data_IF_740103783230
#
_entry.id   IF_740103783230
#
_cell.length_a   1.000
_cell.length_b   1.000
_cell.length_c   1.000
_cell.angle_alpha   90.00
_cell.angle_beta   90.00
_cell.angle_gamma   90.00
#
_symmetry.space_group_name_H-M   'P 1'
#
loop_
_entity.id
_entity.type
_entity.pdbx_description
1 polymer ?
#
# COMPACT_ATOMS: atom_id res chain seq x y z
N UNK A 1 34.08 64.85 -35.70
CA UNK A 1 35.56 65.48 -36.16
C UNK A 1 36.71 64.07 -36.10
N UNK A 2 36.68 63.66 -36.91
CA UNK A 2 37.97 62.68 -37.19
C UNK A 2 39.25 62.79 -36.19
N UNK A 3 39.17 61.75 -36.32
CA UNK A 3 40.41 60.61 -37.20
C UNK A 3 40.49 59.43 -37.02
N UNK A 4 40.58 59.02 -38.19
CA UNK A 4 40.96 57.40 -38.57
C UNK A 4 42.65 57.46 -38.81
N UNK A 5 43.66 56.84 -38.78
CA UNK A 5 44.73 55.92 -39.54
C UNK A 5 45.66 55.38 -38.85
N UNK A 6 45.31 54.04 -39.35
CA UNK A 6 45.93 52.69 -39.87
C UNK A 6 47.49 52.60 -39.49
N UNK A 7 47.52 51.22 -39.61
CA UNK A 7 48.66 50.41 -39.62
C UNK A 7 48.71 49.14 -39.80
N UNK A 8 48.83 48.71 -40.85
CA UNK A 8 48.89 47.56 -41.25
C UNK A 8 49.68 46.91 -41.58
N UNK A 9 49.62 45.30 -40.68
CA UNK A 9 50.22 43.62 -41.47
C UNK A 9 51.83 43.56 -41.31
N UNK A 10 52.12 42.46 -41.99
CA UNK A 10 51.54 41.10 -41.62
C UNK A 10 53.04 40.31 -41.14
N UNK A 11 52.78 38.94 -40.22
CA UNK A 11 53.67 37.79 -41.14
C UNK A 11 52.96 36.39 -40.57
N UNK A 12 52.17 35.94 -41.36
CA UNK A 12 52.85 34.65 -43.04
C UNK A 12 53.08 33.87 -42.69
N UNK A 13 51.86 32.61 -43.05
CA UNK A 13 52.30 31.44 -42.60
C UNK A 13 50.81 30.73 -42.69
N UNK A 14 49.96 30.42 -44.05
CA UNK A 14 49.27 28.55 -44.38
C UNK A 14 49.06 27.97 -43.24
N UNK A 15 47.46 27.97 -42.99
CA UNK A 15 46.49 27.21 -43.73
C UNK A 15 47.11 25.58 -44.05
N UNK A 16 46.73 24.66 -43.35
CA UNK A 16 46.36 23.79 -44.34
C UNK A 16 45.28 23.01 -43.09
N UNK A 17 44.29 22.94 -44.23
CA UNK A 17 43.15 21.99 -43.40
C UNK A 17 43.41 20.32 -43.40
N UNK A 18 43.27 19.93 -42.27
CA UNK A 18 43.29 18.12 -42.31
C UNK A 18 42.30 17.71 -41.43
N UNK A 19 41.11 17.55 -42.32
CA UNK A 19 40.35 16.88 -41.47
C UNK A 19 40.76 15.23 -41.55
N UNK A 20 40.40 14.68 -40.37
CA UNK A 20 40.77 13.20 -40.88
C UNK A 20 39.24 12.95 -39.57
N UNK A 21 38.17 12.67 -39.84
CA UNK A 21 37.15 11.70 -39.68
C UNK A 21 37.23 10.62 -39.88
N UNK A 22 37.90 9.73 -38.56
CA UNK A 22 37.89 7.69 -38.43
C UNK A 22 37.09 7.73 -37.02
N UNK A 23 35.79 6.86 -37.64
CA UNK A 23 35.01 6.26 -36.73
C UNK A 23 35.53 5.09 -36.93
N UNK A 24 35.65 4.62 -35.45
CA UNK A 24 36.38 3.42 -35.28
C UNK A 24 36.15 3.09 -33.46
N UNK A 25 35.21 2.30 -33.26
CA UNK A 25 34.83 1.27 -32.24
C UNK A 25 35.51 1.97 -30.61
N UNK A 26 35.26 1.28 -29.66
CA UNK A 26 35.28 0.65 -28.51
C UNK A 26 36.25 1.51 -27.45
N UNK A 27 35.81 2.18 -26.33
CA UNK A 27 35.58 1.53 -25.23
C UNK A 27 34.78 2.40 -24.68
N UNK A 28 33.31 1.27 -23.96
CA UNK A 28 32.61 1.85 -23.06
C UNK A 28 32.97 1.75 -21.22
N UNK A 29 33.67 3.04 -21.20
CA UNK A 29 34.04 3.54 -19.81
C UNK A 29 32.40 3.52 -19.18
N UNK A 30 31.40 2.45 -19.03
CA UNK A 30 30.84 2.61 -17.92
C UNK A 30 31.70 2.20 -16.40
N UNK A 31 31.97 3.45 -16.28
CA UNK A 31 32.02 2.95 -14.55
C UNK A 31 30.84 2.45 -13.87
N UNK A 32 30.49 0.72 -14.21
CA UNK A 32 29.52 0.36 -13.77
C UNK A 32 30.82 0.59 -11.54
N UNK A 33 30.44 0.85 -10.73
CA UNK A 33 30.66 0.14 -9.61
C UNK A 33 30.35 -0.67 -9.54
N UNK A 34 31.22 -1.68 -9.21
CA UNK A 34 31.14 -3.18 -9.08
C UNK A 34 30.73 -2.98 -7.44
N UNK A 35 29.65 -2.45 -6.86
CA UNK A 35 28.57 -3.02 -5.37
C UNK A 35 28.69 -4.15 -5.38
N UNK A 36 29.81 -4.14 -4.78
CA UNK A 36 30.24 -6.10 -4.28
C UNK A 36 29.40 -6.35 -3.27
N UNK A 37 28.03 -7.08 -3.43
CA UNK A 37 27.80 -7.26 -3.15
C UNK A 37 28.07 -8.97 -3.02
N UNK A 38 27.90 -9.54 -1.74
CA UNK A 38 28.08 -10.82 -1.19
C UNK A 38 27.09 -11.65 -0.70
N UNK A 39 26.65 -12.54 -1.12
CA UNK A 39 25.79 -13.45 -0.91
C UNK A 39 25.41 -13.09 0.93
N UNK A 40 24.15 -12.80 1.36
CA UNK A 40 24.03 -11.45 2.50
C UNK A 40 23.43 -12.75 3.45
N UNK A 41 24.04 -12.54 5.08
CA UNK A 41 22.35 -13.10 6.18
C UNK A 41 21.50 -12.86 5.88
N UNK A 42 20.80 -14.18 6.16
CA UNK A 42 19.40 -14.13 6.39
C UNK A 42 18.60 -12.87 6.73
N UNK A 43 18.03 -12.13 5.92
CA UNK A 43 17.47 -10.79 6.68
C UNK A 43 16.19 -11.09 6.97
N UNK A 44 15.87 -11.17 8.43
CA UNK A 44 14.25 -11.49 9.21
C UNK A 44 13.70 -10.31 8.66
N UNK A 45 12.19 -10.31 8.25
CA UNK A 45 11.41 -9.32 7.99
C UNK A 45 11.09 -8.71 9.77
N UNK A 46 9.63 -8.72 9.87
CA UNK A 46 8.88 -7.96 10.35
C UNK A 46 9.84 -8.75 12.04
N UNK A 47 9.76 -7.57 12.90
CA UNK A 47 9.82 -8.80 13.83
C UNK A 47 11.78 -9.25 14.83
N UNK A 48 12.44 -9.05 13.29
CA UNK A 48 13.52 -9.49 13.40
C UNK A 48 14.19 -10.55 13.85
N UNK A 49 13.16 -11.56 14.79
CA UNK A 49 13.62 -13.13 14.93
C UNK A 49 13.59 -14.12 13.81
N UNK A 50 14.66 -14.75 14.17
CA UNK A 50 14.82 -15.97 13.30
C UNK A 50 14.32 -17.16 13.82
N UNK A 51 13.02 -17.28 13.34
CA UNK A 51 12.00 -18.36 13.86
C UNK A 51 12.56 -19.41 12.85
N UNK A 52 11.40 -20.75 13.56
CA UNK A 52 11.58 -21.76 12.58
C UNK A 52 10.47 -21.61 11.42
N UNK A 53 10.97 -22.27 10.39
CA UNK A 53 10.44 -21.98 8.94
C UNK A 53 8.97 -22.94 9.02
N UNK A 54 7.71 -21.85 8.68
CA UNK A 54 6.58 -22.82 9.02
C UNK A 54 6.33 -23.59 7.94
N UNK A 55 6.24 -25.39 8.70
CA UNK A 55 5.98 -26.47 7.74
C UNK A 55 4.99 -26.57 6.98
N UNK A 56 4.48 -26.54 5.30
CA UNK A 56 3.38 -26.39 4.64
C UNK A 56 3.02 -24.74 4.19
N UNK A 57 3.58 -23.83 4.28
CA UNK A 57 3.26 -22.50 4.32
C UNK A 57 3.92 -22.48 2.93
N UNK A 58 3.07 -21.62 2.11
CA UNK A 58 3.37 -21.91 0.69
C UNK A 58 3.42 -20.24 0.60
N UNK A 59 4.84 -19.46 -0.07
CA UNK A 59 5.08 -18.04 -0.92
C UNK A 59 4.05 -18.16 -1.63
N UNK A 60 2.90 -17.49 -1.67
CA UNK A 60 1.85 -17.15 -2.51
C UNK A 60 2.49 -16.03 -3.38
N UNK A 61 2.63 -15.13 -2.80
CA UNK A 61 3.35 -13.82 -3.76
C UNK A 61 4.40 -13.45 -2.69
N UNK A 62 5.91 -12.89 -3.64
CA UNK A 62 6.63 -11.81 -3.52
C UNK A 62 7.13 -11.16 -4.30
N UNK A 63 7.65 -9.78 -4.01
CA UNK A 63 7.38 -8.88 -4.70
C UNK A 63 8.62 -7.68 -3.83
N UNK A 64 9.87 -7.65 -4.54
CA UNK A 64 10.61 -6.90 -4.00
C UNK A 64 10.94 -5.54 -4.96
N UNK A 65 10.89 -4.43 -4.53
CA UNK A 65 11.40 -2.70 -5.05
C UNK A 65 11.11 -1.64 -4.20
N UNK A 66 10.68 -0.35 -4.55
CA UNK A 66 10.44 0.38 -3.87
C UNK A 66 9.52 1.50 -3.55
N UNK A 67 8.73 1.39 -2.36
CA UNK A 67 7.43 2.10 -2.15
C UNK A 67 6.33 1.29 -1.27
N UNK A 68 7.13 0.20 -1.51
CA UNK A 68 5.65 -1.05 -0.83
C UNK A 68 5.43 -0.84 0.66
N UNK A 69 4.10 -0.84 0.95
CA UNK A 69 3.64 -0.54 1.82
C UNK A 69 4.04 -1.83 3.13
N UNK A 70 4.47 -0.81 4.40
CA UNK A 70 4.94 -1.62 5.42
C UNK A 70 3.21 -2.01 6.46
N UNK A 71 3.47 -3.54 5.76
CA UNK A 71 2.22 -4.19 6.31
C UNK A 71 2.35 -5.35 7.07
N UNK A 72 1.18 -5.90 7.79
CA UNK A 72 1.52 -6.89 8.88
C UNK A 72 -0.13 -7.21 9.26
N UNK A 73 -0.66 -8.21 8.33
CA UNK A 73 -2.32 -8.19 8.49
C UNK A 73 -2.20 -9.86 7.99
N UNK A 74 -3.69 -10.35 8.22
CA UNK A 74 -3.66 -11.85 8.06
C UNK A 74 -5.19 -11.35 6.83
N UNK A 75 -5.78 -12.10 6.32
CA UNK A 75 -6.32 -12.02 5.14
C UNK A 75 -6.97 -13.59 5.66
N UNK A 76 -8.33 -13.59 5.71
CA UNK A 76 -8.90 -14.46 5.79
C UNK A 76 -10.13 -14.51 4.80
N UNK A 77 -10.95 -13.77 4.89
CA UNK A 77 -11.97 -13.32 3.98
C UNK A 77 -11.83 -13.02 2.25
N UNK A 78 -12.24 -13.04 1.49
CA UNK A 78 -11.86 -12.06 -0.26
C UNK A 78 -12.67 -10.77 0.22
N UNK A 79 -13.19 -10.51 1.51
CA UNK A 79 -13.13 -9.21 1.69
C UNK A 79 -11.63 -8.40 2.08
N UNK A 80 -11.51 -9.13 2.83
CA UNK A 80 -9.80 -8.67 3.30
C UNK A 80 -8.98 -8.64 2.49
N UNK A 81 -8.91 -9.30 1.24
CA UNK A 81 -8.29 -9.95 0.07
C UNK A 81 -8.47 -8.09 -0.83
N UNK A 82 -9.57 -8.35 -0.69
CA UNK A 82 -9.91 -6.82 -1.61
C UNK A 82 -9.59 -5.17 -0.76
N UNK A 83 -9.56 -5.10 0.44
CA UNK A 83 -9.45 -3.94 1.45
C UNK A 83 -7.60 -4.24 1.14
N UNK A 84 -7.05 -5.13 0.86
CA UNK A 84 -5.72 -5.80 1.17
C UNK A 84 -4.75 -4.85 0.06
N UNK A 85 -5.78 -5.14 -1.26
CA UNK A 85 -5.16 -4.35 -2.49
C UNK A 85 -5.05 -2.75 -2.70
N UNK A 86 -6.07 -2.44 -1.92
CA UNK A 86 -5.91 -1.13 -1.49
C UNK A 86 -4.42 -0.19 -1.01
N UNK A 87 -3.75 -1.01 -0.41
CA UNK A 87 -2.31 -0.73 -0.02
C UNK A 87 -1.67 -0.18 -1.40
N UNK A 88 -2.11 -0.67 -2.80
CA UNK A 88 -0.91 -0.70 -4.01
C UNK A 88 -1.96 -0.49 -5.05
N UNK A 89 -3.07 0.87 -5.10
CA UNK A 89 -3.83 1.27 -5.49
C UNK A 89 -3.83 1.19 -7.05
N UNK A 90 -2.57 1.09 -7.63
CA UNK A 90 -2.50 1.47 -8.97
C UNK A 90 -2.88 -0.27 -9.79
N UNK A 91 -3.30 -0.20 -10.98
CA UNK A 91 -4.25 -1.27 -11.29
C UNK A 91 -3.29 -2.29 -11.46
N UNK A 92 -1.72 -2.26 -11.94
CA UNK A 92 -0.58 -3.61 -12.44
C UNK A 92 -1.02 -4.22 -11.08
N UNK A 93 -0.39 -3.72 -9.82
CA UNK A 93 0.14 -4.44 -8.85
C UNK A 93 -1.18 -4.90 -7.86
N UNK A 94 -1.56 -4.18 -7.53
CA UNK A 94 -3.13 -4.15 -6.63
C UNK A 94 -3.99 -5.31 -7.92
N UNK A 95 -4.03 -4.95 -9.08
CA UNK A 95 -5.27 -5.89 -9.82
C UNK A 95 -4.90 -7.34 -9.51
N UNK A 96 -3.35 -7.54 -10.33
CA UNK A 96 -3.10 -8.59 -10.16
C UNK A 96 -2.72 -9.23 -8.19
N UNK A 97 -2.53 -8.55 -7.80
CA UNK A 97 -2.21 -9.33 -6.50
C UNK A 97 -3.55 -9.78 -6.26
N UNK A 98 -4.61 -8.37 -6.33
CA UNK A 98 -5.58 -8.87 -5.50
C UNK A 98 -6.32 -10.62 -6.91
N UNK A 99 -6.28 -10.53 -7.75
CA UNK A 99 -6.37 -11.39 -8.30
C UNK A 99 -6.11 -13.06 -8.09
N UNK A 100 -4.63 -13.14 -7.66
CA UNK A 100 -3.74 -14.29 -7.33
C UNK A 100 -3.96 -14.64 -5.89
N UNK A 101 -4.76 -13.29 -5.49
CA UNK A 101 -4.64 -14.13 -3.82
C UNK A 101 -5.89 -14.44 -3.79
N UNK A 102 -7.05 -14.00 -4.40
CA UNK A 102 -8.89 -14.36 -4.60
C UNK A 102 -8.56 -15.72 -5.28
N UNK A 103 -7.80 -16.04 -6.10
CA UNK A 103 -7.83 -17.29 -6.42
C UNK A 103 -7.20 -18.62 -4.97
N UNK A 104 -6.70 -18.03 -4.07
CA UNK A 104 -6.73 -19.05 -3.20
C UNK A 104 -8.28 -19.60 -2.70
N UNK A 105 -8.02 -20.87 -1.82
CA UNK A 105 -8.91 -21.58 -1.14
C UNK A 105 -9.19 -20.51 0.33
N UNK A 106 -9.54 -19.75 0.90
CA UNK A 106 -9.66 -19.04 2.03
C UNK A 106 -10.83 -19.79 3.34
N UNK A 107 -11.06 -20.98 2.52
CA UNK A 107 -12.13 -21.66 3.55
C UNK A 107 -10.70 -22.73 4.54
N UNK A 108 -9.91 -23.09 3.56
CA UNK A 108 -8.74 -23.42 4.02
C UNK A 108 -7.79 -23.02 4.86
N UNK A 109 -7.25 -21.91 4.09
CA UNK A 109 -6.38 -21.34 4.21
C UNK A 109 -6.14 -19.85 5.00
N UNK A 110 -5.17 -19.50 5.77
CA UNK A 110 -4.77 -17.61 5.64
C UNK A 110 -3.73 -17.57 5.34
N UNK A 111 -4.29 -16.24 4.93
CA UNK A 111 -2.93 -15.66 4.01
C UNK A 111 -2.13 -14.77 4.79
N UNK A 112 -0.81 -15.23 5.54
CA UNK A 112 -0.19 -13.91 6.08
C UNK A 112 0.62 -12.72 5.36
N UNK A 113 0.49 -12.23 5.56
CA UNK A 113 0.96 -10.61 4.46
C UNK A 113 1.78 -9.78 5.39
N UNK A 114 3.06 -9.86 4.53
CA UNK A 114 4.22 -9.10 5.34
C UNK A 114 4.75 -8.47 4.75
N UNK A 115 5.00 -6.86 4.60
CA UNK A 115 5.85 -5.69 4.22
C UNK A 115 6.65 -4.84 5.11
N UNK A 116 8.05 -4.75 4.64
CA UNK A 116 8.94 -4.33 5.31
C UNK A 116 10.30 -3.65 4.42
N UNK A 117 11.51 -2.96 5.22
CA UNK A 117 12.38 -2.77 4.13
C UNK A 117 12.94 -3.37 4.48
N UNK A 118 14.17 -3.76 3.29
CA UNK A 118 15.19 -5.12 3.78
C UNK A 118 16.24 -4.27 3.58
N UNK A 119 16.30 -3.20 3.78
CA UNK A 119 17.47 -1.70 3.65
C UNK A 119 18.26 -2.35 2.25
N UNK A 120 19.80 -2.20 2.26
CA UNK A 120 20.12 -3.26 1.07
C UNK A 120 20.64 -4.13 0.60
N UNK A 121 19.87 -4.80 0.95
CA UNK A 121 19.60 -6.18 0.51
C UNK A 121 18.62 -6.84 -0.62
N UNK A 122 18.88 -7.52 -1.29
CA UNK A 122 18.03 -8.00 -2.78
C UNK A 122 17.94 -9.20 -1.95
N UNK A 123 16.86 -9.67 -2.33
CA UNK A 123 16.34 -11.43 -2.56
C UNK A 123 15.51 -11.80 -3.65
N UNK A 124 15.39 -13.23 -4.36
CA UNK A 124 14.92 -13.87 -4.83
C UNK A 124 13.60 -14.41 -4.25
N UNK A 125 13.03 -14.55 -2.87
CA UNK A 125 11.94 -15.00 -2.59
C UNK A 125 12.01 -14.54 -0.85
N UNK A 126 11.22 -15.41 -0.09
CA UNK A 126 10.71 -15.21 0.99
C UNK A 126 10.55 -16.37 1.57
N UNK A 127 10.31 -17.02 3.04
CA UNK A 127 9.42 -17.87 3.51
C UNK A 127 9.44 -17.43 4.97
N UNK A 128 7.98 -18.01 5.47
CA UNK A 128 7.40 -17.70 6.37
C UNK A 128 8.07 -18.49 7.33
N UNK A 129 8.17 -17.77 8.74
CA UNK A 129 9.08 -18.13 10.00
C UNK A 129 7.84 -17.85 11.25
N UNK A 130 8.03 -18.77 12.40
CA UNK A 130 7.33 -18.80 13.64
C UNK A 130 8.78 -18.78 14.86
N UNK A 131 7.93 -18.03 15.75
CA UNK A 131 8.77 -17.59 17.16
C UNK A 131 7.60 -17.75 18.24
N UNK A 132 7.83 -18.43 19.25
CA UNK A 132 6.98 -18.02 20.16
C UNK A 132 6.82 -16.55 20.54
N UNK A 133 7.49 -16.21 20.91
CA UNK A 133 7.95 -14.50 21.38
C UNK A 133 6.90 -13.77 20.15
N UNK A 134 7.71 -13.91 19.18
CA UNK A 134 7.23 -12.84 17.54
C UNK A 134 5.92 -12.94 17.42
N UNK A 135 5.74 -14.51 17.48
CA UNK A 135 4.61 -15.14 16.81
C UNK A 135 5.51 -15.12 15.23
N UNK A 136 4.37 -15.00 13.66
CA UNK A 136 4.75 -15.14 12.29
C UNK A 136 5.72 -13.95 12.12
N UNK A 137 6.72 -13.96 11.22
CA UNK A 137 7.29 -13.58 10.32
C UNK A 137 8.01 -13.89 9.09
N UNK A 138 8.53 -13.34 8.44
CA UNK A 138 9.32 -13.74 6.92
C UNK A 138 10.86 -13.51 7.27
N UNK A 139 11.60 -14.64 6.17
CA UNK A 139 12.87 -14.35 6.36
C UNK A 139 13.09 -14.36 4.61
N UNK A 140 13.94 -13.30 3.97
CA UNK A 140 14.64 -13.92 2.87
C UNK A 140 15.61 -15.00 2.21
N UNK A 141 15.46 -14.91 1.53
CA UNK A 141 15.71 -16.35 0.69
C UNK A 141 16.75 -15.34 -0.73
N UNK A 142 17.87 -16.28 -0.87
CA UNK A 142 18.72 -16.19 -2.44
C UNK A 142 19.11 -14.35 -2.31
N UNK A 143 19.66 -14.23 -0.74
CA UNK A 143 19.88 -12.82 -0.51
C UNK A 143 21.78 -12.16 -0.74
N UNK A 144 21.31 -10.85 -1.61
CA UNK A 144 22.42 -10.15 -1.71
C UNK A 144 22.61 -8.71 -0.82
N UNK A 145 23.58 -8.85 -0.47
CA UNK A 145 23.46 -7.47 0.39
C UNK A 145 24.17 -6.81 -0.06
N UNK A 146 24.55 -5.29 -0.35
CA UNK A 146 25.30 -4.58 -1.00
C UNK A 146 25.72 -3.34 0.73
N UNK A 147 26.99 -3.10 0.29
CA UNK A 147 27.52 -1.82 1.36
C UNK A 147 26.68 -0.82 1.56
N UNK A 148 26.14 0.14 0.22
CA UNK A 148 25.67 0.80 -0.23
C UNK A 148 24.59 0.81 -1.35
N UNK A 149 23.82 1.54 -1.59
CA UNK A 149 22.41 1.48 -2.05
C UNK A 149 21.89 2.76 -2.37
N UNK A 150 21.40 3.11 -3.68
CA UNK A 150 20.89 4.35 -3.52
C UNK A 150 19.31 4.55 -3.14
N UNK A 151 18.78 3.77 -2.81
CA UNK A 151 17.65 3.35 -2.01
C UNK A 151 17.25 1.95 -1.40
N UNK A 152 16.66 2.01 0.43
CA UNK A 152 16.56 0.87 0.62
C UNK A 152 15.53 0.32 -0.10
N UNK A 153 15.46 -1.09 -0.54
CA UNK A 153 14.69 -2.12 -0.77
C UNK A 153 13.09 -2.60 0.09
N UNK A 154 12.30 -2.06 -0.26
CA UNK A 154 10.93 -2.61 0.42
C UNK A 154 10.42 -3.81 -0.25
N UNK A 155 10.11 -4.89 0.52
CA UNK A 155 9.47 -6.09 0.78
C UNK A 155 8.22 -6.29 0.92
N UNK A 156 7.38 -6.82 -0.03
CA UNK A 156 5.82 -7.30 -0.16
C UNK A 156 6.69 -9.25 -0.02
N UNK A 157 5.56 -10.01 0.84
CA UNK A 157 5.50 -11.20 1.01
C UNK A 157 4.16 -11.47 1.78
N UNK A 158 3.66 -12.21 0.96
CA UNK A 158 1.96 -13.41 1.13
C UNK A 158 2.60 -14.47 0.87
N UNK A 159 2.48 -15.41 2.37
CA UNK A 159 2.21 -16.89 2.49
C UNK A 159 0.31 -17.51 3.07
N UNK A 160 0.24 -17.89 2.29
CA UNK A 160 -0.63 -19.08 2.85
C UNK A 160 -0.03 -20.01 3.74
N UNK A 161 -1.01 -20.15 4.65
CA UNK A 161 -1.09 -21.20 5.87
C UNK A 161 -1.93 -21.98 6.19
N UNK A 162 -2.26 -23.32 6.52
CA UNK A 162 -3.25 -23.74 6.21
C UNK A 162 -3.68 -23.23 7.86
N UNK A 163 -5.43 -22.99 7.53
CA UNK A 163 -6.25 -22.03 8.74
C UNK A 163 -5.72 -22.70 9.97
N UNK A 164 -5.80 -24.64 10.38
CA UNK A 164 -5.84 -25.46 11.41
C UNK A 164 -3.96 -25.04 12.12
N UNK A 165 -4.04 -24.63 11.24
CA UNK A 165 -1.85 -24.29 11.99
C UNK A 165 -1.96 -22.62 12.27
N UNK A 166 -2.84 -21.66 11.94
CA UNK A 166 -2.71 -20.27 11.86
C UNK A 166 -2.79 -19.82 13.35
N UNK A 167 -3.57 -20.72 14.63
CA UNK A 167 -3.40 -20.65 15.91
C UNK A 167 -4.95 -19.46 16.05
N UNK A 168 -5.68 -19.53 16.98
CA UNK A 168 -6.61 -18.55 17.55
C UNK A 168 -6.28 -17.23 18.28
N UNK A 169 -5.08 -16.67 18.25
CA UNK A 169 -4.62 -15.59 18.43
C UNK A 169 -3.25 -15.22 18.07
N UNK A 170 -3.28 -15.30 16.46
CA UNK A 170 -1.97 -14.98 15.92
C UNK A 170 -1.38 -13.54 15.96
N UNK A 171 -0.06 -13.71 15.59
CA UNK A 171 0.86 -12.09 16.03
C UNK A 171 1.72 -12.71 14.81
N UNK A 172 2.24 -10.98 13.98
CA UNK A 172 3.45 -11.12 13.19
C UNK A 172 4.43 -9.74 13.29
N UNK A 173 5.33 -10.11 14.02
CA UNK A 173 6.71 -9.62 13.97
C UNK A 173 6.28 -8.79 15.51
N UNK A 174 5.48 -9.77 16.73
CA UNK A 174 5.58 -9.29 18.39
C UNK A 174 3.93 -8.69 17.97
N UNK A 175 3.54 -8.10 17.63
CA UNK A 175 1.97 -7.58 17.22
C UNK A 175 0.81 -8.04 16.61
N UNK A 176 -0.48 -7.95 17.41
CA UNK A 176 -1.60 -8.26 17.01
C UNK A 176 -1.43 -7.96 15.20
N UNK A 177 -1.99 -8.86 14.36
CA UNK A 177 -2.30 -8.47 12.96
C UNK A 177 -2.96 -7.23 12.89
N UNK A 178 -2.35 -5.92 12.27
CA UNK A 178 -2.93 -4.85 11.33
C UNK A 178 -4.58 -4.79 10.72
N UNK A 179 -5.10 -4.01 10.31
CA UNK A 179 -6.15 -4.36 9.32
C UNK A 179 -5.70 -4.56 8.56
N UNK A 180 -6.37 -5.52 7.27
CA UNK A 180 -6.71 -5.72 6.28
C UNK A 180 -6.13 -4.97 5.33
N UNK A 181 -6.65 -3.69 4.92
CA UNK A 181 -6.67 -2.55 4.42
C UNK A 181 -5.79 -1.09 5.22
N UNK A 182 -5.74 -0.13 4.28
CA UNK A 182 -4.89 0.80 4.53
C UNK A 182 -5.86 2.14 5.37
N UNK A 183 -7.48 1.69 4.83
CA UNK A 183 -8.62 2.36 5.57
C UNK A 183 -9.01 2.08 6.34
N UNK A 184 -9.25 3.04 7.83
CA UNK A 184 -9.73 3.02 9.23
C UNK A 184 -10.91 3.34 8.98
N UNK A 185 -12.33 2.50 9.96
CA UNK A 185 -13.26 3.06 9.89
C UNK A 185 -13.65 3.82 10.94
N UNK A 186 -13.74 5.21 10.81
CA UNK A 186 -13.37 6.10 12.01
C UNK A 186 -15.20 6.11 12.81
N UNK A 187 -16.08 6.25 12.12
CA UNK A 187 -17.61 6.04 12.27
C UNK A 187 -18.44 5.40 11.36
N UNK A 188 -19.56 5.05 12.27
CA UNK A 188 -21.00 4.63 12.06
C UNK A 188 -21.63 5.02 12.47
N UNK A 189 -23.01 4.64 11.57
CA UNK A 189 -24.69 4.83 12.88
C UNK A 189 -25.55 4.30 11.47
N UNK A 190 -26.68 3.34 12.31
CA UNK A 190 -26.99 2.98 11.86
C UNK A 190 -28.38 3.81 11.18
N UNK A 191 -29.06 3.91 10.18
CA UNK A 191 -30.33 4.51 9.62
C UNK A 191 -31.78 4.17 9.83
N UNK A 192 -32.59 4.85 10.01
CA UNK A 192 -34.15 4.40 10.66
C UNK A 192 -34.47 4.33 8.83
N UNK A 193 -35.70 3.45 9.18
CA UNK A 193 -36.07 2.36 8.19
C UNK A 193 -36.76 4.25 6.97
N UNK A 194 -37.04 4.95 7.29
CA UNK A 194 -37.26 6.61 6.33
C UNK A 194 -36.30 6.50 5.57
N UNK A 195 -34.83 6.10 5.99
CA UNK A 195 -33.96 5.91 5.03
C UNK A 195 -33.96 5.33 4.18
N UNK A 196 -34.52 3.77 4.21
CA UNK A 196 -34.46 2.77 3.16
C UNK A 196 -34.18 2.96 2.09
N UNK A 197 -35.24 4.23 1.50
CA UNK A 197 -35.60 4.69 0.20
C UNK A 197 -35.00 5.65 -0.53
N UNK A 198 -33.63 5.87 0.21
CA UNK A 198 -32.89 7.12 -0.36
C UNK A 198 -31.77 6.40 -1.26
N UNK A 199 -31.49 7.10 -2.53
CA UNK A 199 -30.08 5.99 -2.91
C UNK A 199 -28.82 6.32 -2.55
N UNK A 200 -28.08 5.33 -2.74
CA UNK A 200 -26.15 5.82 -1.87
C UNK A 200 -26.01 7.02 -2.44
N UNK A 201 -25.82 7.47 -1.22
CA UNK A 201 -24.50 8.44 -1.47
C UNK A 201 -23.60 8.54 -0.78
N UNK A 202 -22.39 9.16 -1.69
CA UNK A 202 -20.99 8.78 -1.34
C UNK A 202 -19.94 10.33 -1.36
N UNK A 203 -19.20 10.59 -0.53
CA UNK A 203 -18.38 11.71 -0.81
C UNK A 203 -17.39 12.09 0.19
N UNK A 204 -16.27 12.44 -0.38
CA UNK A 204 -15.03 13.26 0.45
C UNK A 204 -15.43 14.21 1.40
N UNK A 205 -15.58 13.68 2.56
CA UNK A 205 -15.71 14.46 3.76
C UNK A 205 -14.45 15.05 4.82
N UNK A 206 -13.20 15.15 3.93
CA UNK A 206 -12.22 15.68 4.45
C UNK A 206 -12.07 17.18 5.32
N UNK A 207 -13.05 17.72 5.05
CA UNK A 207 -13.00 19.09 5.39
C UNK A 207 -14.47 19.53 6.19
N UNK A 208 -14.48 20.25 7.17
CA UNK A 208 -15.59 20.39 7.95
C UNK A 208 -17.02 20.24 7.72
N UNK A 209 -17.22 21.60 6.28
CA UNK A 209 -17.78 22.04 5.67
C UNK A 209 -18.33 20.74 4.31
N UNK A 210 -17.67 20.29 3.93
CA UNK A 210 -17.79 18.98 2.71
C UNK A 210 -18.74 17.61 4.47
N UNK A 211 -18.13 17.51 5.30
CA UNK A 211 -19.29 16.58 6.35
C UNK A 211 -20.44 17.03 6.97
N UNK A 212 -20.37 18.71 6.85
CA UNK A 212 -21.92 19.14 7.35
C UNK A 212 -22.50 18.86 6.03
N UNK A 213 -22.16 19.36 4.72
CA UNK A 213 -23.30 18.92 3.37
C UNK A 213 -23.69 18.02 3.41
N UNK A 214 -22.24 16.57 3.25
CA UNK A 214 -22.98 15.04 3.52
C UNK A 214 -24.06 14.79 4.57
N UNK A 215 -23.98 15.38 5.50
CA UNK A 215 -24.43 15.33 6.83
C UNK A 215 -26.04 16.21 6.94
N UNK A 216 -26.14 16.89 6.83
CA UNK A 216 -27.21 17.54 6.42
C UNK A 216 -28.64 16.81 6.53
N UNK A 217 -28.86 15.95 5.44
CA UNK A 217 -30.32 15.32 5.38
C UNK A 217 -29.77 13.83 6.09
N UNK A 218 -29.48 13.79 6.59
CA UNK A 218 -28.87 12.24 7.63
C UNK A 218 -29.81 12.48 8.96
N UNK A 219 -30.66 11.34 9.21
CA UNK A 219 -31.02 11.89 10.44
C UNK A 219 -30.39 12.42 12.08
N UNK A 220 -31.16 13.18 12.55
CA UNK A 220 -30.46 14.15 13.70
C UNK A 220 -29.76 12.97 14.89
N UNK A 221 -30.37 11.72 15.01
CA UNK A 221 -29.90 11.00 15.58
C UNK A 221 -28.59 9.95 14.92
N UNK A 222 -28.20 10.11 14.05
CA UNK A 222 -27.44 9.95 12.60
C UNK A 222 -26.30 10.63 12.72
N UNK A 223 -26.98 12.03 12.33
CA UNK A 223 -25.63 13.16 12.53
C UNK A 223 -24.72 13.19 13.67
N UNK A 224 -25.62 13.20 14.98
CA UNK A 224 -25.17 13.27 16.29
C UNK A 224 -24.12 12.59 16.59
N UNK A 225 -24.31 10.61 16.30
CA UNK A 225 -23.56 9.90 16.75
C UNK A 225 -22.14 10.13 15.75
N UNK A 226 -22.04 10.45 13.98
CA UNK A 226 -20.85 10.74 13.50
C UNK A 226 -20.22 11.87 14.04
N UNK A 227 -20.95 13.25 14.50
CA UNK A 227 -20.24 14.31 15.69
C UNK A 227 -19.62 14.07 16.27
N UNK A 228 -20.56 12.78 17.42
CA UNK A 228 -19.59 12.50 18.66
C UNK A 228 -18.32 11.77 18.51
N UNK A 229 -18.00 11.14 17.31
CA UNK A 229 -16.86 10.13 16.81
C UNK A 229 -15.85 11.19 15.91
N UNK A 230 -16.43 11.89 15.00
CA UNK A 230 -15.67 12.93 14.34
C UNK A 230 -15.42 14.15 14.46
N UNK A 231 -15.66 14.93 15.54
CA UNK A 231 -15.64 16.25 16.31
C UNK A 231 -13.90 16.37 16.26
N UNK A 232 -13.45 15.86 17.52
CA UNK A 232 -12.09 16.01 17.40
C UNK A 232 -11.62 15.75 16.20
N UNK A 233 -12.00 14.77 15.24
CA UNK A 233 -10.68 14.51 14.78
C UNK A 233 -10.56 15.67 13.37
N UNK A 234 -11.50 16.84 13.37
CA UNK A 234 -11.61 17.90 12.62
C UNK A 234 -10.63 19.01 13.45
N UNK A 235 -10.84 18.77 14.40
CA UNK A 235 -9.51 19.99 15.34
C UNK A 235 -8.59 19.18 15.60
N UNK A 236 -7.85 18.01 15.55
CA UNK A 236 -6.54 17.54 15.69
C UNK A 236 -5.58 17.49 14.47
N UNK A 237 -4.36 17.38 15.30
CA UNK A 237 -3.52 17.58 13.60
C UNK A 237 -3.34 15.81 13.76
N UNK A 238 -3.98 14.77 12.89
CA UNK A 238 -3.94 13.70 11.95
C UNK A 238 -1.95 13.27 11.95
N UNK A 239 -2.04 11.96 12.29
CA UNK A 239 -0.72 11.43 11.57
C UNK A 239 -0.53 11.62 10.21
N UNK A 240 0.09 12.25 9.29
CA UNK A 240 -0.26 12.57 8.45
C UNK A 240 -1.17 12.93 7.52
N UNK A 241 -1.64 13.21 6.14
CA UNK A 241 -1.95 13.91 5.33
C UNK A 241 -3.29 12.55 5.22
N UNK A 242 -4.26 12.80 5.57
CA UNK A 242 -5.12 11.61 5.60
C UNK A 242 -6.73 12.28 5.13
N UNK A 243 -6.91 11.42 4.06
CA UNK A 243 -9.03 11.99 2.98
C UNK A 243 -9.57 10.48 3.55
N UNK A 244 -10.83 11.32 3.48
CA UNK A 244 -11.79 11.10 4.66
C UNK A 244 -13.06 10.68 3.42
N UNK A 245 -13.68 9.49 3.91
CA UNK A 245 -14.77 9.56 2.32
C UNK A 245 -16.18 8.74 3.47
N UNK A 246 -17.23 9.53 3.46
CA UNK A 246 -18.90 9.06 3.53
C UNK A 246 -19.50 8.32 2.79
N UNK A 247 -20.32 7.32 3.12
CA UNK A 247 -21.40 6.47 2.63
C UNK A 247 -22.41 5.81 3.21
N UNK A 248 -23.43 6.29 2.43
CA UNK A 248 -24.88 5.68 2.98
C UNK A 248 -24.38 4.23 2.07
N UNK A 249 -24.92 3.20 2.87
CA UNK A 249 -25.35 1.91 2.03
C UNK A 249 -26.42 1.26 2.79
N UNK A 250 -26.42 0.18 2.61
CA UNK A 250 -27.30 -0.98 3.17
C UNK A 250 -26.25 -2.26 3.58
N UNK A 251 -26.07 -3.24 5.23
CA UNK A 251 -25.29 -3.76 5.70
C UNK A 251 -25.80 -3.98 7.08
N UNK A 252 -24.65 -4.70 7.72
CA UNK A 252 -25.32 -5.81 8.70
C UNK A 252 -24.58 -5.80 10.48
N UNK A 253 -23.73 -4.34 9.98
CA UNK A 253 -23.16 -3.89 11.18
C UNK A 253 -21.89 -3.11 10.46
N UNK A 254 -20.92 -3.11 11.75
CA UNK A 254 -19.78 -1.71 11.50
C UNK A 254 -18.17 -2.72 10.98
N UNK A 255 -18.80 -4.15 10.62
CA UNK A 255 -17.74 -4.85 10.17
C UNK A 255 -17.17 -5.05 8.40
N UNK A 256 -16.98 -3.15 8.24
CA UNK A 256 -17.19 -2.61 7.04
C UNK A 256 -15.40 -2.38 6.71
N UNK A 257 -15.20 -2.87 5.29
CA UNK A 257 -13.96 -2.55 5.19
C UNK A 257 -14.04 -1.71 4.31
N UNK A 258 -12.89 -0.75 3.22
CA UNK A 258 -12.90 -0.35 2.10
C UNK A 258 -11.97 -0.75 1.07
N UNK A 259 -13.06 -0.89 -0.15
CA UNK A 259 -12.45 -1.93 -0.86
C UNK A 259 -11.78 -0.74 -1.87
N UNK A 260 -10.43 -0.04 -2.18
CA UNK A 260 -9.61 0.76 -2.92
C UNK A 260 -8.56 0.57 -4.14
N UNK A 261 -9.23 0.60 -5.53
CA UNK A 261 -8.61 0.40 -6.86
C UNK A 261 -8.60 1.87 -6.99
N UNK A 262 -7.89 1.77 -8.34
CA UNK A 262 -7.64 3.13 -9.06
C UNK A 262 -9.03 3.48 -9.86
N UNK A 263 -10.34 3.11 -9.73
CA UNK A 263 -11.82 3.44 -10.58
C UNK A 263 -12.33 3.57 -9.37
N UNK A 264 -12.30 2.77 -8.49
CA UNK A 264 -13.64 3.37 -6.94
C UNK A 264 -13.28 3.12 -5.43
N UNK A 265 -13.70 3.82 -4.80
CA UNK A 265 -13.74 3.65 -3.46
C UNK A 265 -15.13 3.10 -2.69
N UNK A 266 -15.68 1.75 -2.47
CA UNK A 266 -16.31 1.07 -2.30
C UNK A 266 -16.40 0.47 -0.60
N UNK A 267 -17.34 0.59 0.44
CA UNK A 267 -17.19 -0.51 1.23
C UNK A 267 -17.83 -1.74 0.92
N UNK A 268 -16.85 -2.23 1.43
CA UNK A 268 -17.21 -3.75 1.75
C UNK A 268 -17.14 -4.63 2.92
N UNK A 269 -18.14 -5.71 2.73
CA UNK A 269 -18.23 -6.74 4.20
C UNK A 269 -17.28 -7.07 4.56
N UNK A 270 -16.68 -7.25 5.51
CA UNK A 270 -15.59 -8.09 6.34
C UNK A 270 -16.08 -9.72 6.25
N UNK A 271 -17.23 -10.42 6.24
CA UNK A 271 -17.28 -11.53 6.13
C UNK A 271 -18.78 -11.97 6.37
N UNK A 272 -19.03 -13.05 6.20
CA UNK A 272 -20.95 -13.76 7.05
C UNK A 272 -21.18 -13.97 5.79
N UNK A 273 -22.29 -14.07 6.55
CA UNK A 273 -24.26 -14.13 5.35
C UNK A 273 -25.06 -12.72 6.13
N UNK A 274 -25.16 -12.07 5.41
CA UNK A 274 -26.72 -10.78 5.61
C UNK A 274 -27.82 -10.59 5.40
N UNK A 275 -28.44 -11.78 6.12
CA UNK A 275 -29.58 -11.71 6.03
C UNK A 275 -30.44 -11.10 5.62
N UNK A 276 -30.33 -9.40 6.61
CA UNK A 276 -31.43 -8.22 6.97
C UNK A 276 -30.45 -7.30 6.57
N UNK A 277 -30.01 -6.74 5.36
CA UNK A 277 -28.81 -5.40 5.18
C UNK A 277 -29.95 -4.37 5.78
N UNK A 278 -29.58 -3.37 7.22
CA UNK A 278 -29.69 -2.11 7.62
C UNK A 278 -29.28 -1.01 6.68
N UNK A 279 -29.79 0.36 6.50
CA UNK A 279 -29.15 1.33 6.14
C UNK A 279 -28.39 1.73 6.89
N UNK A 280 -27.15 2.24 6.77
CA UNK A 280 -26.37 2.79 7.52
C UNK A 280 -25.42 3.89 6.76
N UNK A 281 -24.80 4.55 7.42
CA UNK A 281 -23.62 5.56 6.82
C UNK A 281 -22.80 5.75 8.03
N UNK A 282 -21.18 5.39 7.17
CA UNK A 282 -20.05 4.84 7.58
C UNK A 282 -18.75 6.34 6.67
N UNK A 283 -17.88 6.58 7.52
CA UNK A 283 -17.07 7.23 7.49
C UNK A 283 -15.55 6.52 7.66
N UNK A 284 -14.81 6.50 6.27
CA UNK A 284 -14.02 5.89 6.20
C UNK A 284 -12.66 7.17 6.29
N UNK A 285 -11.60 6.98 7.22
CA UNK A 285 -10.24 7.51 7.07
C UNK A 285 -9.23 6.52 5.95
N UNK A 286 -7.89 7.44 5.04
CA UNK A 286 -7.40 7.13 4.16
C UNK A 286 -6.25 7.28 3.93
N UNK A 287 -4.83 6.94 4.37
CA UNK A 287 -4.09 7.81 3.98
C UNK A 287 -3.73 8.16 2.61
N UNK A 288 -3.64 10.06 2.38
CA UNK A 288 -3.86 10.53 1.30
C UNK A 288 -2.94 9.75 -0.19
N UNK A 289 -1.71 9.56 0.32
CA UNK A 289 -0.84 8.79 -0.65
C UNK A 289 -1.52 6.81 -1.34
N UNK A 290 -2.48 6.60 -0.72
CA UNK A 290 -3.32 5.66 -1.35
C UNK A 290 -4.67 5.61 -1.61
N UNK A 291 -4.92 7.08 -1.98
CA UNK A 291 -6.01 7.33 -2.93
C UNK A 291 -5.93 8.09 -4.12
N UNK A 292 -6.02 7.22 -4.93
CA UNK A 292 -6.01 7.14 -6.37
C UNK A 292 -6.99 8.64 -6.83
N UNK A 293 -6.24 9.10 -8.10
CA UNK A 293 -6.67 10.69 -8.35
C UNK A 293 -7.62 10.49 -9.22
N UNK A 294 -7.99 9.05 -9.97
CA UNK A 294 -8.61 9.02 -10.94
C UNK A 294 -9.99 8.01 -10.17
N UNK A 295 -9.81 7.82 -9.14
CA UNK A 295 -11.20 6.95 -8.35
C UNK A 295 -12.29 7.44 -8.15
N UNK A 296 -13.43 7.27 -8.73
CA UNK A 296 -14.81 7.38 -7.99
C UNK A 296 -14.92 7.24 -6.67
N UNK A 297 -15.57 7.84 -6.35
CA UNK A 297 -16.24 7.23 -4.96
C UNK A 297 -17.71 7.30 -4.47
N UNK A 298 -17.46 6.01 -4.40
CA UNK A 298 -19.00 5.35 -4.64
C UNK A 298 -19.18 4.31 -5.97
N UNK A 299 -20.46 3.42 -6.24
CA UNK A 299 -20.71 2.73 -6.94
C UNK A 299 -21.89 1.79 -6.68
#
# INVERSE_FOLDING_TARGET
MTGARTGVRPRGGTWLITAAIVVGALLAGCVWWAVAGRDGAPVSGPGGADGAVVPGAKTVHFEQGHGLAAVRTLLRTPADVRAFAGWYPQEGIGGELRGKLLARDLDAEVLVATGWSSGCTSAGGAVLTYDENTGYAARLTDTRTYETCDSPWDVLAVFAVPEKDAGTDPRIGGAPPGPPGPAELLAFAPLGGAAAGRAPRAAEVSQPDQFGAFARPLPAAATAALESRLGSLYDSVLPGPARRFAFTGRGCGEDLLLEITSRRLRPVRAGGACRDPRPYVAVFSVPADRVPSSAVIGG
#
